data_IF_247246662074
#
_entry.id   IF_247246662074
#
_cell.length_a   1.000
_cell.length_b   1.000
_cell.length_c   1.000
_cell.angle_alpha   90.00
_cell.angle_beta   90.00
_cell.angle_gamma   90.00
#
_symmetry.space_group_name_H-M   'P 1'
#
loop_
_entity.id
_entity.type
_entity.pdbx_description
1 polymer ?
#
# COMPACT_ATOMS: atom_id res chain seq x y z
N UNK A 1 -38.07 27.30 -11.93
CA UNK A 1 -37.39 27.59 -13.23
C UNK A 1 -35.55 28.00 -13.00
N UNK A 2 -35.61 28.43 -12.01
CA UNK A 2 -33.66 28.79 -11.64
C UNK A 2 -33.03 27.71 -11.43
N UNK A 3 -33.09 26.51 -10.88
CA UNK A 3 -32.35 25.39 -10.71
C UNK A 3 -31.49 24.84 -11.97
N UNK A 4 -33.03 24.28 -12.66
CA UNK A 4 -32.33 23.88 -14.03
C UNK A 4 -31.84 24.47 -14.78
N UNK A 5 -31.46 25.92 -14.66
CA UNK A 5 -30.26 26.35 -15.74
C UNK A 5 -29.54 26.47 -14.91
N UNK A 6 -29.11 26.39 -13.88
CA UNK A 6 -27.53 26.14 -13.43
C UNK A 6 -26.83 24.90 -13.49
N UNK A 7 -28.08 23.49 -13.43
CA UNK A 7 -27.13 22.37 -13.69
C UNK A 7 -27.21 22.12 -14.95
N UNK A 8 -27.70 22.71 -16.09
CA UNK A 8 -27.09 22.57 -17.40
C UNK A 8 -26.45 23.27 -17.87
N UNK A 9 -25.66 24.53 -17.06
CA UNK A 9 -24.98 25.26 -17.60
C UNK A 9 -23.57 24.24 -16.94
N UNK A 10 -23.77 24.00 -16.18
CA UNK A 10 -22.33 23.66 -15.28
C UNK A 10 -22.29 21.78 -15.91
N UNK A 11 -22.77 20.95 -16.11
CA UNK A 11 -22.77 20.11 -17.31
C UNK A 11 -22.24 20.29 -18.59
N UNK A 12 -22.44 21.71 -19.24
CA UNK A 12 -22.14 21.79 -20.68
C UNK A 12 -20.59 22.57 -20.46
N UNK A 13 -20.17 23.14 -19.29
CA UNK A 13 -19.02 23.46 -19.16
C UNK A 13 -17.99 22.30 -18.99
N UNK A 14 -18.67 21.46 -17.61
CA UNK A 14 -17.74 20.50 -18.00
C UNK A 14 -17.35 19.47 -19.03
N UNK A 15 -18.54 19.15 -19.89
CA UNK A 15 -18.57 18.50 -21.06
C UNK A 15 -16.90 18.99 -22.32
N UNK A 16 -17.31 20.69 -22.31
CA UNK A 16 -15.99 21.36 -23.13
C UNK A 16 -14.82 21.27 -22.28
N UNK A 17 -14.99 21.01 -21.24
CA UNK A 17 -13.33 21.17 -20.39
C UNK A 17 -13.66 19.53 -20.52
N UNK A 18 -13.88 18.86 -20.72
CA UNK A 18 -13.69 17.36 -20.89
C UNK A 18 -12.90 17.01 -22.84
N UNK A 19 -13.81 17.98 -23.63
CA UNK A 19 -13.38 18.02 -24.77
C UNK A 19 -11.90 18.68 -24.99
N UNK A 20 -11.84 19.63 -24.61
CA UNK A 20 -10.26 20.18 -24.30
C UNK A 20 -9.61 19.67 -23.96
N UNK A 21 -9.57 19.29 -22.81
CA UNK A 21 -8.48 17.75 -22.29
C UNK A 21 -8.33 16.81 -22.98
N UNK A 22 -9.06 16.45 -23.90
CA UNK A 22 -9.16 15.33 -24.85
C UNK A 22 -8.01 15.73 -26.27
N UNK A 23 -8.03 16.71 -26.45
CA UNK A 23 -7.61 17.59 -27.22
C UNK A 23 -6.20 17.95 -27.26
N UNK A 24 -5.65 18.77 -25.90
CA UNK A 24 -4.40 18.80 -25.14
C UNK A 24 -3.56 17.36 -24.59
N UNK A 25 -4.90 16.14 -24.53
CA UNK A 25 -4.11 14.95 -24.49
C UNK A 25 -3.24 14.27 -25.37
N UNK A 26 -3.60 14.31 -26.20
CA UNK A 26 -2.79 14.09 -27.95
C UNK A 26 -2.10 14.73 -28.01
N UNK A 27 -1.44 16.41 -27.77
CA UNK A 27 -0.29 17.05 -28.08
C UNK A 27 0.80 16.70 -27.17
N UNK A 28 1.70 16.25 -27.39
CA UNK A 28 3.20 15.98 -26.88
C UNK A 28 3.59 17.08 -26.10
N UNK A 29 3.21 18.02 -26.40
CA UNK A 29 3.91 19.30 -25.05
C UNK A 29 3.48 19.61 -23.70
N UNK A 30 2.09 18.94 -23.94
CA UNK A 30 0.88 18.80 -22.75
C UNK A 30 0.89 17.23 -21.90
N UNK A 31 1.09 17.67 -20.98
CA UNK A 31 0.58 16.15 -19.53
C UNK A 31 -0.84 16.46 -18.97
N UNK A 32 -1.78 16.41 -19.28
CA UNK A 32 -3.21 16.26 -18.75
C UNK A 32 -3.40 15.34 -17.78
N UNK A 33 -3.84 15.98 -16.68
CA UNK A 33 -3.79 15.10 -15.39
C UNK A 33 -5.98 15.66 -14.98
N UNK A 34 -6.21 14.35 -14.22
CA UNK A 34 -7.21 14.36 -14.06
C UNK A 34 -7.20 14.10 -12.29
N UNK A 35 -8.38 15.22 -11.96
CA UNK A 35 -8.73 15.22 -10.22
C UNK A 35 -8.97 13.10 -10.09
N UNK A 36 -8.23 12.68 -9.03
CA UNK A 36 -8.75 11.68 -8.33
C UNK A 36 -10.18 11.33 -8.17
N UNK A 37 -11.10 10.01 -9.09
CA UNK A 37 -12.35 10.04 -8.77
C UNK A 37 -12.78 9.12 -7.31
N UNK A 38 -13.44 9.51 -6.95
CA UNK A 38 -13.86 8.26 -6.68
C UNK A 38 -15.08 7.56 -6.86
N UNK A 39 -14.56 6.61 -7.60
CA UNK A 39 -15.93 5.99 -8.22
C UNK A 39 -16.26 4.75 -7.21
N UNK A 40 -17.25 4.40 -7.34
CA UNK A 40 -18.06 3.07 -6.49
C UNK A 40 -17.86 1.90 -7.68
N UNK A 41 -17.46 2.32 -8.73
CA UNK A 41 -17.52 1.12 -9.40
C UNK A 41 -16.51 1.13 -10.83
N UNK A 42 -15.41 0.19 -11.39
CA UNK A 42 -14.34 0.20 -12.03
C UNK A 42 -14.42 -0.62 -13.68
N UNK A 43 -15.22 -1.89 -13.33
CA UNK A 43 -15.42 -2.56 -14.50
C UNK A 43 -16.30 -3.00 -14.45
N UNK A 44 -17.39 -3.08 -15.59
CA UNK A 44 -18.33 -3.00 -16.17
C UNK A 44 -18.95 -4.81 -15.55
N UNK A 45 -19.87 -5.20 -15.46
CA UNK A 45 -20.57 -6.48 -15.41
C UNK A 45 -20.45 -6.98 -13.61
N UNK A 46 -20.88 -8.29 -13.11
CA UNK A 46 -20.88 -8.86 -12.23
C UNK A 46 -20.62 -10.41 -12.62
N UNK A 47 -18.73 -10.87 -12.35
CA UNK A 47 -18.84 -11.84 -12.28
C UNK A 47 -19.05 -12.74 -11.43
N UNK A 48 -19.55 -14.26 -11.31
CA UNK A 48 -19.92 -15.33 -10.44
C UNK A 48 -19.43 -15.32 -9.34
N UNK A 49 -17.76 -14.96 -9.21
CA UNK A 49 -17.24 -14.99 -7.86
C UNK A 49 -16.31 -13.67 -7.53
N UNK A 50 -16.84 -12.42 -6.69
CA UNK A 50 -15.99 -11.91 -6.32
C UNK A 50 -15.30 -12.00 -4.62
N UNK A 51 -14.26 -11.42 -4.50
CA UNK A 51 -13.72 -11.39 -3.15
C UNK A 51 -13.34 -10.06 -2.39
N UNK A 52 -13.50 -9.96 -1.74
CA UNK A 52 -13.28 -8.59 -0.73
C UNK A 52 -12.10 -8.64 -0.53
N UNK A 53 -11.60 -7.63 -0.79
CA UNK A 53 -10.87 -6.72 -0.23
C UNK A 53 -10.72 -5.43 0.42
N UNK A 54 -9.96 -4.76 1.72
CA UNK A 54 -9.83 -3.94 2.36
C UNK A 54 -8.20 -3.09 2.04
N UNK A 55 -8.69 -1.53 1.58
CA UNK A 55 -7.33 -1.06 1.20
C UNK A 55 -7.44 -0.16 2.35
N UNK A 56 -6.25 0.07 3.32
CA UNK A 56 -6.24 0.64 4.43
C UNK A 56 -5.25 2.20 4.54
N UNK A 57 -5.51 2.83 4.93
CA UNK A 57 -4.22 3.96 5.26
C UNK A 57 -4.49 4.18 7.20
N UNK A 58 -3.64 4.79 7.40
CA UNK A 58 -3.56 5.72 8.31
C UNK A 58 -2.25 6.81 8.72
N UNK A 59 -2.70 7.61 9.20
CA UNK A 59 -1.78 8.92 9.61
C UNK A 59 -1.59 8.82 11.18
N UNK A 60 -0.18 9.50 11.49
CA UNK A 60 0.32 8.34 12.88
C UNK A 60 0.91 9.64 13.30
N UNK A 61 1.23 10.41 14.84
CA UNK A 61 1.97 10.60 15.38
C UNK A 61 3.64 10.89 14.70
N UNK A 62 4.10 10.19 14.34
CA UNK A 62 5.57 9.68 14.00
C UNK A 62 5.61 8.52 13.46
N UNK A 63 7.11 7.97 13.16
CA UNK A 63 7.38 7.03 12.01
C UNK A 63 7.47 5.56 12.97
N UNK A 64 7.13 5.23 14.71
CA UNK A 64 7.29 4.23 15.35
C UNK A 64 6.42 3.81 15.90
N UNK A 65 6.02 2.71 15.49
CA UNK A 65 4.63 1.71 16.18
C UNK A 65 4.79 1.67 17.38
N UNK A 66 6.13 1.86 17.79
CA UNK A 66 6.21 1.22 19.62
C UNK A 66 6.16 2.75 20.50
N UNK A 67 5.65 3.68 19.80
CA UNK A 67 6.55 5.43 20.13
C UNK A 67 4.90 5.92 20.04
N UNK A 68 4.77 6.27 18.77
CA UNK A 68 3.85 7.02 18.28
C UNK A 68 2.52 6.02 17.84
N UNK A 69 1.46 6.81 17.63
CA UNK A 69 0.01 6.69 18.25
C UNK A 69 -0.41 6.98 16.24
N UNK A 70 -1.47 6.22 15.88
CA UNK A 70 -2.31 6.58 15.02
C UNK A 70 -3.37 8.23 15.29
N UNK A 71 -3.43 8.79 14.27
CA UNK A 71 -4.73 9.71 14.93
C UNK A 71 -5.59 10.31 13.25
N UNK A 72 -5.61 9.03 12.55
CA UNK A 72 -6.57 8.77 11.53
C UNK A 72 -6.38 7.76 10.83
N UNK A 73 -7.55 6.63 10.71
CA UNK A 73 -7.86 5.49 9.85
C UNK A 73 -8.52 5.78 8.48
N UNK A 74 -8.20 5.19 7.66
CA UNK A 74 -9.17 4.84 6.76
C UNK A 74 -8.98 4.06 6.41
N UNK A 75 -10.17 3.08 5.95
CA UNK A 75 -10.06 1.59 4.84
C UNK A 75 -11.54 1.77 4.48
N UNK A 76 -11.48 1.03 3.24
CA UNK A 76 -12.39 1.46 1.74
C UNK A 76 -12.44 -0.52 1.99
N UNK A 77 -13.64 -0.83 1.58
CA UNK A 77 -13.58 -2.20 1.02
C UNK A 77 -13.93 -1.92 -0.30
N UNK A 78 -13.55 -2.96 -1.43
CA UNK A 78 -13.56 -3.41 -2.67
C UNK A 78 -14.08 -4.73 -3.18
N UNK A 79 -14.53 -5.02 -4.01
CA UNK A 79 -14.65 -6.27 -4.66
C UNK A 79 -14.08 -6.48 -5.52
N UNK A 80 -13.16 -7.66 -5.98
CA UNK A 80 -12.52 -7.90 -6.91
C UNK A 80 -12.19 -9.68 -7.42
N UNK A 81 -11.56 -9.62 -8.99
CA UNK A 81 -11.90 -10.93 -9.15
C UNK A 81 -10.58 -11.34 -9.03
N UNK A 82 -10.54 -12.52 -8.19
CA UNK A 82 -9.25 -13.46 -8.06
C UNK A 82 -8.00 -13.65 -9.27
N UNK A 83 -9.08 -13.83 -10.20
CA UNK A 83 -7.89 -14.63 -11.19
C UNK A 83 -7.53 -13.58 -12.40
N UNK A 84 -8.38 -12.23 -12.41
CA UNK A 84 -7.93 -11.44 -13.53
C UNK A 84 -7.47 -10.13 -13.29
N UNK A 85 -7.70 -9.86 -11.73
CA UNK A 85 -7.09 -8.86 -10.66
C UNK A 85 -8.13 -8.00 -11.03
N UNK A 86 -8.95 -7.54 -11.96
CA UNK A 86 -10.29 -6.67 -11.99
C UNK A 86 -11.34 -6.54 -10.72
N UNK A 87 -10.85 -5.03 -10.74
CA UNK A 87 -11.51 -4.84 -9.18
C UNK A 87 -13.46 -3.75 -9.92
N UNK A 88 -14.23 -4.28 -9.17
CA UNK A 88 -15.32 -3.98 -9.68
C UNK A 88 -16.37 -3.08 -8.61
N UNK A 89 -16.72 -3.23 -7.69
CA UNK A 89 -17.22 -2.61 -6.76
C UNK A 89 -16.78 -1.92 -5.22
N UNK A 90 -16.53 -0.89 -5.47
CA UNK A 90 -15.96 -0.15 -3.95
C UNK A 90 -17.31 0.07 -3.50
N UNK A 91 -16.61 0.15 -2.03
CA UNK A 91 -17.71 0.13 -0.74
C UNK A 91 -17.53 1.51 -0.30
N UNK A 92 -18.49 1.99 0.80
CA UNK A 92 -18.28 3.25 1.69
C UNK A 92 -17.29 3.47 2.85
N UNK A 93 -16.39 4.24 2.58
CA UNK A 93 -15.13 4.12 3.83
C UNK A 93 -15.69 4.84 4.88
N UNK A 94 -14.72 3.86 5.57
CA UNK A 94 -14.70 3.59 7.16
C UNK A 94 -13.44 4.87 7.17
N UNK A 95 -13.42 6.08 7.63
CA UNK A 95 -13.35 6.84 7.93
C UNK A 95 -12.88 7.33 9.62
N UNK A 96 -12.53 7.83 10.12
CA UNK A 96 -12.36 7.91 11.58
C UNK A 96 -11.05 8.90 12.08
N UNK A 97 -11.13 9.72 13.28
CA UNK A 97 -10.03 10.27 14.06
C UNK A 97 -9.66 9.33 15.30
N UNK A 98 -8.51 9.46 15.80
CA UNK A 98 -8.51 8.99 16.78
C UNK A 98 -7.65 10.02 17.92
N UNK A 99 -7.63 10.56 18.95
CA UNK A 99 -6.90 11.16 19.56
C UNK A 99 -6.05 10.62 20.67
N UNK A 100 -5.12 10.69 20.27
CA UNK A 100 -3.56 10.25 20.79
C UNK A 100 -2.98 10.83 22.38
N UNK A 101 -4.26 11.56 23.19
CA UNK A 101 -4.04 11.62 24.16
C UNK A 101 -2.40 12.47 24.52
N UNK A 102 -1.81 13.30 22.84
CA UNK A 102 -0.92 13.97 23.53
C UNK A 102 -0.65 14.99 22.59
N UNK A 103 0.16 16.16 22.43
CA UNK A 103 -0.01 16.74 21.49
C UNK A 103 0.36 16.14 20.00
N UNK A 104 -0.19 16.66 19.05
CA UNK A 104 0.57 16.52 17.83
C UNK A 104 1.79 17.11 17.13
N UNK A 105 2.92 16.29 16.68
CA UNK A 105 4.02 17.08 16.19
C UNK A 105 4.03 18.23 15.38
N UNK A 106 4.32 19.23 15.82
CA UNK A 106 3.61 20.35 14.60
C UNK A 106 4.30 20.00 12.68
N UNK A 107 5.76 19.02 12.78
CA UNK A 107 5.35 18.61 11.09
C UNK A 107 4.74 17.53 10.82
N UNK A 108 3.71 16.94 11.64
CA UNK A 108 2.86 15.49 11.28
C UNK A 108 1.76 16.93 10.95
N UNK A 109 1.43 17.88 11.93
CA UNK A 109 0.18 18.69 11.34
C UNK A 109 0.51 19.80 9.83
N UNK A 110 1.78 19.83 9.72
CA UNK A 110 1.84 20.15 8.42
C UNK A 110 1.53 19.80 7.50
N UNK A 111 1.97 18.14 7.17
CA UNK A 111 2.24 17.41 6.81
C UNK A 111 0.76 16.49 6.68
N UNK A 112 0.45 16.57 7.29
CA UNK A 112 -1.54 15.96 7.16
C UNK A 112 -2.87 16.97 7.45
N UNK A 113 -2.53 17.80 7.79
CA UNK A 113 -3.33 18.98 7.87
C UNK A 113 -4.19 18.62 9.13
N UNK A 114 -4.28 17.36 9.78
CA UNK A 114 -4.66 17.25 10.99
C UNK A 114 -4.03 17.65 12.11
N UNK A 115 -4.91 18.20 13.36
CA UNK A 115 -4.79 19.28 14.63
C UNK A 115 -5.85 18.74 15.54
N UNK A 116 -4.60 18.72 16.51
CA UNK A 116 -5.44 18.83 17.77
C UNK A 116 -6.85 18.93 18.06
N UNK A 117 -7.01 20.13 17.40
CA UNK A 117 -8.76 20.12 17.62
C UNK A 117 -9.63 18.81 16.97
N UNK A 118 -9.20 18.72 15.87
CA UNK A 118 -9.98 17.65 15.15
C UNK A 118 -9.89 16.23 15.64
N UNK A 119 -8.79 15.76 16.58
CA UNK A 119 -9.04 14.68 17.01
C UNK A 119 -9.02 14.47 18.13
N UNK A 120 -9.27 15.43 19.00
CA UNK A 120 -9.33 15.68 20.70
C UNK A 120 -11.13 15.11 20.71
N UNK A 121 -10.66 14.06 21.58
CA UNK A 121 -11.56 13.05 22.40
C UNK A 121 -12.31 12.17 20.94
N UNK A 122 -12.04 12.11 20.35
CA UNK A 122 -12.19 11.09 19.54
C UNK A 122 -11.64 9.80 19.46
N UNK A 123 -11.85 8.86 18.32
CA UNK A 123 -11.70 7.27 19.03
C UNK A 123 -11.95 6.67 17.34
N UNK A 124 -11.50 5.29 17.08
CA UNK A 124 -11.63 5.16 15.93
C UNK A 124 -13.22 3.75 16.51
N UNK A 125 -13.46 3.93 14.93
CA UNK A 125 -14.67 2.97 15.52
C UNK A 125 -14.26 1.73 15.37
N UNK A 126 -13.73 0.70 16.70
CA UNK A 126 -13.54 -0.18 16.13
C UNK A 126 -14.39 -1.61 15.88
N UNK A 127 -15.47 -0.97 16.29
CA UNK A 127 -16.50 -2.51 15.60
C UNK A 127 -16.72 -2.16 14.26
N UNK A 128 -16.64 -1.30 13.38
CA UNK A 128 -16.67 -1.09 12.05
C UNK A 128 -15.72 -1.51 11.32
N UNK A 129 -14.50 -1.34 12.02
CA UNK A 129 -13.04 -1.54 11.42
C UNK A 129 -12.83 -2.96 11.57
N UNK A 130 -13.11 -3.70 13.08
CA UNK A 130 -12.99 -5.09 12.86
C UNK A 130 -14.37 -6.06 11.73
N UNK A 131 -15.45 -5.26 11.62
CA UNK A 131 -16.37 -6.23 10.89
C UNK A 131 -16.00 -5.53 9.32
N UNK A 132 -15.39 -4.88 9.10
CA UNK A 132 -14.70 -5.10 7.99
C UNK A 132 -13.27 -5.58 7.52
N UNK A 133 -12.79 -5.84 8.31
CA UNK A 133 -11.29 -6.70 8.58
C UNK A 133 -11.94 -8.30 8.74
N UNK A 134 -13.20 -7.90 9.37
CA UNK A 134 -13.50 -9.81 9.04
C UNK A 134 -14.16 -9.94 7.74
N UNK A 135 -14.98 -9.02 7.00
CA UNK A 135 -15.41 -9.45 5.86
C UNK A 135 -14.27 -9.67 4.43
N UNK A 136 -13.11 -8.55 4.94
CA UNK A 136 -12.03 -8.97 3.60
C UNK A 136 -11.50 -10.08 3.89
N UNK A 137 -10.64 -10.57 2.82
CA UNK A 137 -9.97 -12.24 2.74
C UNK A 137 -8.42 -11.65 2.20
N UNK A 138 -8.26 -9.96 2.17
CA UNK A 138 -7.10 -9.37 2.26
C UNK A 138 -6.96 -8.45 2.32
N UNK A 139 -6.13 -7.69 3.10
CA UNK A 139 -5.70 -6.53 3.31
C UNK A 139 -4.89 -5.60 2.85
N UNK A 140 -4.76 -4.48 1.71
CA UNK A 140 -3.69 -4.04 1.48
C UNK A 140 -3.48 -2.31 1.83
N UNK A 141 -2.73 -2.15 1.99
CA UNK A 141 -1.85 -0.70 1.76
C UNK A 141 -0.83 -0.50 0.78
N UNK A 142 -0.89 0.88 0.73
CA UNK A 142 0.88 1.53 -0.13
C UNK A 142 2.00 1.36 0.96
N UNK A 143 3.13 0.39 0.80
CA UNK A 143 3.95 0.63 2.06
C UNK A 143 3.49 0.17 3.24
N UNK A 144 2.39 -1.61 2.88
CA UNK A 144 1.85 -2.08 4.60
C UNK A 144 2.79 -2.45 5.18
N UNK A 145 3.81 -2.35 5.76
CA UNK A 145 4.94 -2.57 6.32
C UNK A 145 4.79 -1.72 7.56
N UNK A 146 4.75 -0.45 7.06
CA UNK A 146 4.37 0.99 8.27
C UNK A 146 2.68 0.72 8.75
N UNK A 147 1.89 0.93 7.97
CA UNK A 147 0.29 0.79 8.61
C UNK A 147 -0.24 -0.64 9.17
N UNK A 148 0.80 -1.76 8.68
CA UNK A 148 0.37 -3.20 9.49
C UNK A 148 0.93 -2.94 10.84
N UNK A 149 2.38 -2.00 10.84
CA UNK A 149 3.06 -2.37 12.24
C UNK A 149 2.48 -1.66 13.34
N UNK A 150 1.55 -0.04 12.69
CA UNK A 150 0.68 0.19 13.79
C UNK A 150 -0.97 -0.81 14.29
N UNK A 151 -1.32 -0.54 13.20
CA UNK A 151 -2.85 -1.61 13.17
C UNK A 151 -2.56 -2.64 13.70
N UNK A 152 -1.87 -3.58 13.71
CA UNK A 152 -1.08 -5.35 14.55
C UNK A 152 -1.51 -4.60 16.03
N UNK A 153 -0.69 -3.72 16.66
CA UNK A 153 -1.12 -3.39 17.77
C UNK A 153 -2.15 -2.43 18.38
N UNK A 154 -2.96 -2.09 17.38
CA UNK A 154 -3.59 -1.18 17.69
C UNK A 154 -5.37 -2.04 17.78
N UNK A 155 -5.15 -2.41 16.60
CA UNK A 155 -6.54 -3.83 16.49
C UNK A 155 -5.91 -5.19 16.32
N UNK A 156 -5.61 -6.37 17.06
CA UNK A 156 -4.98 -7.32 16.95
C UNK A 156 -5.70 -7.96 15.54
N UNK A 157 -6.68 -7.88 15.51
CA UNK A 157 -7.51 -8.82 14.43
C UNK A 157 -6.81 -8.74 12.63
N UNK A 158 -6.28 -7.09 12.84
CA UNK A 158 -5.51 -7.33 11.65
C UNK A 158 -3.94 -8.61 11.64
N UNK A 159 -3.48 -8.79 12.67
CA UNK A 159 -2.83 -9.63 12.48
C UNK A 159 -3.04 -10.89 12.21
N UNK A 160 -3.96 -11.56 11.70
CA UNK A 160 -4.45 -12.99 11.38
C UNK A 160 -5.06 -12.67 9.99
N UNK A 161 -4.78 -11.78 9.30
CA UNK A 161 -5.24 -11.74 7.77
C UNK A 161 -4.12 -11.68 6.56
N UNK A 162 -4.26 -11.81 5.61
CA UNK A 162 -3.41 -11.63 4.34
C UNK A 162 -3.18 -10.24 4.25
N UNK A 163 -1.91 -9.83 4.28
CA UNK A 163 -1.58 -8.52 3.40
C UNK A 163 -1.02 -8.73 2.41
N UNK A 164 -1.18 -7.80 1.61
CA UNK A 164 -0.02 -6.92 0.10
C UNK A 164 -0.31 -5.71 -0.03
N UNK A 165 0.97 -5.38 -0.70
CA UNK A 165 1.40 -4.07 -0.48
C UNK A 165 1.84 -3.44 -2.22
N UNK A 166 0.82 -2.39 -2.23
CA UNK A 166 0.72 -1.96 -3.48
C UNK A 166 2.21 -1.41 -4.22
N UNK A 167 2.81 -0.87 -3.03
CA UNK A 167 3.86 0.04 -3.46
C UNK A 167 4.76 -1.46 -4.33
N UNK A 168 5.04 -2.68 -3.38
CA UNK A 168 6.44 -3.51 -3.50
C UNK A 168 5.79 -4.83 -4.29
N UNK A 169 4.37 -5.29 -4.20
CA UNK A 169 4.11 -6.27 -4.93
C UNK A 169 3.95 -6.40 -6.41
N UNK A 170 3.64 -4.93 -6.62
CA UNK A 170 3.86 -4.61 -8.09
C UNK A 170 5.23 -4.27 -8.54
N UNK A 171 5.79 -4.87 -9.71
CA UNK A 171 7.21 -4.95 -10.25
C UNK A 171 7.26 -3.51 -10.50
N UNK A 172 6.99 -2.06 -10.32
CA UNK A 172 6.82 -1.13 -10.65
C UNK A 172 8.17 -0.58 -11.71
N UNK A 173 9.24 -0.96 -11.30
CA UNK A 173 10.42 -0.79 -11.97
C UNK A 173 10.67 -1.16 -13.17
N UNK A 174 10.05 -2.62 -13.86
CA UNK A 174 9.92 -3.65 -14.30
C UNK A 174 9.50 -3.34 -15.01
N UNK A 175 8.09 -2.56 -15.21
CA UNK A 175 7.11 -1.87 -15.91
C UNK A 175 7.65 0.01 -16.32
N UNK A 176 8.59 -0.35 -16.09
CA UNK A 176 9.26 1.17 -16.79
C UNK A 176 8.87 2.32 -15.70
N UNK A 177 9.17 2.51 -14.58
CA UNK A 177 8.75 3.11 -13.70
C UNK A 177 9.88 3.79 -12.60
N UNK A 178 10.73 4.80 -12.39
CA UNK A 178 11.72 5.43 -11.40
C UNK A 178 11.64 5.15 -9.99
N UNK A 179 9.95 5.35 -9.81
CA UNK A 179 9.98 5.40 -8.39
C UNK A 179 8.55 4.66 -7.97
N UNK A 180 8.62 3.85 -6.84
CA UNK A 180 6.96 3.25 -6.43
C UNK A 180 6.19 4.34 -5.54
N UNK A 181 6.85 5.48 -5.00
CA UNK A 181 5.33 6.76 -4.56
C UNK A 181 4.12 6.83 -5.15
N UNK A 182 3.20 6.45 -4.07
CA UNK A 182 1.85 6.80 -4.36
C UNK A 182 1.44 7.77 -5.49
N UNK A 183 1.99 9.15 -5.25
CA UNK A 183 1.66 10.32 -6.23
C UNK A 183 2.63 10.25 -7.59
N UNK A 184 3.81 10.03 -7.49
CA UNK A 184 4.90 9.75 -8.57
C UNK A 184 4.01 8.54 -9.60
N UNK A 185 3.30 7.60 -9.08
CA UNK A 185 2.58 6.35 -9.91
C UNK A 185 0.88 6.88 -10.55
N UNK A 186 0.67 7.71 -9.37
CA UNK A 186 -0.64 8.30 -9.77
C UNK A 186 -0.38 8.63 -10.91
N UNK A 187 0.73 10.17 -11.04
CA UNK A 187 0.96 11.31 -12.15
C UNK A 187 1.20 10.31 -13.24
N UNK A 188 2.41 9.36 -13.21
CA UNK A 188 2.95 8.82 -14.24
C UNK A 188 1.71 7.80 -14.96
N UNK A 189 1.07 6.72 -14.18
CA UNK A 189 0.72 5.48 -14.91
C UNK A 189 -0.76 6.04 -15.03
N UNK A 190 -1.53 6.63 -13.97
CA UNK A 190 -3.09 6.59 -14.07
C UNK A 190 -3.68 8.08 -14.63
N UNK A 191 -2.35 9.31 -14.85
CA UNK A 191 -2.83 10.18 -15.30
C UNK A 191 -3.49 11.11 -14.00
N UNK A 192 -3.45 10.99 -12.34
CA UNK A 192 -4.30 11.55 -11.84
C UNK A 192 -3.65 12.23 -10.66
N UNK A 193 -4.33 13.19 -10.16
CA UNK A 193 -3.63 13.87 -9.31
C UNK A 193 -4.54 13.65 -8.08
N UNK A 194 -4.17 14.60 -6.69
CA UNK A 194 -4.95 14.23 -5.29
C UNK A 194 -4.00 14.79 -4.36
N UNK A 195 -4.71 15.29 -3.08
CA UNK A 195 -4.40 15.70 -1.82
C UNK A 195 -3.86 14.62 -0.75
N UNK A 196 -2.46 14.21 -1.68
CA UNK A 196 -1.47 13.65 -0.71
C UNK A 196 -1.28 13.88 1.21
N UNK A 197 -1.53 12.52 1.67
CA UNK A 197 -1.06 12.95 3.18
C UNK A 197 -2.70 12.77 3.60
N UNK A 198 -3.68 12.40 3.43
CA UNK A 198 -5.16 12.40 4.15
C UNK A 198 -4.96 10.74 4.05
N UNK A 199 -4.89 9.90 4.74
CA UNK A 199 -6.11 8.39 4.48
C UNK A 199 -6.78 8.12 3.69
N UNK A 200 -7.76 9.03 4.08
CA UNK A 200 -8.87 8.82 2.75
C UNK A 200 -8.71 9.08 1.28
N UNK A 201 -8.24 10.19 0.57
CA UNK A 201 -7.67 10.04 -0.13
C UNK A 201 -6.39 9.24 -0.20
N UNK A 202 -5.35 8.85 0.34
CA UNK A 202 -4.60 8.15 -0.29
C UNK A 202 -5.24 6.41 -0.32
N UNK A 203 -6.25 5.90 0.17
CA UNK A 203 -6.71 5.43 0.11
C UNK A 203 -7.87 4.63 -1.21
N UNK A 204 -8.05 6.10 -2.17
CA UNK A 204 -8.96 5.81 -3.00
C UNK A 204 -7.90 5.95 -4.29
N UNK A 205 -6.68 6.74 -4.06
CA UNK A 205 -5.34 6.45 -5.02
C UNK A 205 -4.80 5.53 -5.02
N UNK A 206 -4.67 4.58 -3.94
CA UNK A 206 -4.39 3.18 -3.95
C UNK A 206 -5.25 2.11 -4.72
N UNK A 207 -6.15 2.06 -4.41
CA UNK A 207 -7.66 1.60 -5.03
C UNK A 207 -7.73 1.67 -6.69
N UNK A 208 -7.36 3.12 -7.01
CA UNK A 208 -7.43 3.53 -8.79
C UNK A 208 -6.40 3.25 -8.98
N UNK A 209 -5.33 3.00 -8.27
CA UNK A 209 -3.97 2.77 -8.78
C UNK A 209 -3.77 1.20 -9.80
N UNK A 210 -4.28 0.91 -8.61
CA UNK A 210 -4.82 -1.03 -8.37
C UNK A 210 -5.58 -1.30 -9.67
N UNK A 211 -6.37 -0.71 -9.62
CA UNK A 211 -7.93 -0.65 -11.20
C UNK A 211 -7.36 0.13 -12.35
N UNK A 212 -6.31 0.89 -12.88
CA UNK A 212 -5.99 1.41 -13.44
C UNK A 212 -4.74 0.51 -14.45
N UNK A 213 -5.35 -0.27 -15.71
CA UNK A 213 -4.68 -1.23 -16.70
C UNK A 213 -3.23 -0.48 -17.09
N UNK A 214 -1.60 -1.62 -16.58
CA UNK A 214 -0.78 -1.54 -17.74
C UNK A 214 -0.72 -0.97 -19.03
N UNK A 215 0.17 -0.84 -19.10
CA UNK A 215 0.45 -0.71 -21.56
C UNK A 215 -0.11 -2.05 -21.70
N UNK A 216 0.49 -2.84 -21.31
CA UNK A 216 -0.19 -4.64 -22.15
C UNK A 216 -2.11 -4.70 -21.45
N UNK A 217 -2.74 -3.88 -20.73
CA UNK A 217 -3.88 -3.84 -20.32
C UNK A 217 -4.38 -4.62 -19.04
N UNK A 218 -3.26 -5.18 -18.27
CA UNK A 218 -3.26 -5.92 -17.17
C UNK A 218 -3.14 -5.33 -15.78
N UNK A 219 -4.32 -5.11 -15.46
CA UNK A 219 -4.32 -4.31 -13.90
C UNK A 219 -3.22 -4.72 -12.98
N UNK A 220 -2.67 -3.72 -12.32
CA UNK A 220 -1.27 -3.99 -11.58
C UNK A 220 -1.81 -4.49 -10.09
N UNK A 221 -3.48 -4.55 -9.91
CA UNK A 221 -4.06 -5.51 -8.75
C UNK A 221 -3.79 -7.40 -8.59
N UNK A 222 -3.76 -7.46 -10.89
CA UNK A 222 -3.23 -9.23 -11.04
C UNK A 222 -1.91 -9.47 -10.01
N UNK A 223 -1.09 -8.48 -10.82
CA UNK A 223 0.26 -8.46 -10.60
C UNK A 223 0.61 -8.83 -9.26
N UNK A 224 -0.31 -7.72 -8.17
CA UNK A 224 -0.02 -7.58 -6.82
C UNK A 224 -0.75 -9.00 -6.16
N UNK A 225 -1.82 -9.20 -6.74
CA UNK A 225 -2.43 -10.69 -5.98
C UNK A 225 -1.80 -12.14 -6.45
N UNK A 226 -0.44 -11.93 -7.56
CA UNK A 226 0.51 -13.24 -7.88
C UNK A 226 1.42 -12.82 -7.19
N UNK A 227 1.92 -11.96 -6.80
CA UNK A 227 2.88 -12.05 -5.89
C UNK A 227 3.01 -11.97 -4.48
N UNK A 228 1.49 -11.73 -4.13
CA UNK A 228 0.99 -11.98 -2.18
C UNK A 228 1.06 -13.33 -2.33
N UNK A 229 0.86 -14.27 -3.75
CA UNK A 229 0.75 -15.66 -3.48
C UNK A 229 1.59 -16.59 -3.38
N UNK A 230 2.93 -15.90 -3.67
CA UNK A 230 3.68 -16.23 -4.24
C UNK A 230 4.59 -16.44 -2.82
N UNK A 231 5.42 -17.90 -2.21
CA UNK A 231 6.10 -18.53 -1.15
C UNK A 231 7.49 -17.31 -1.05
N UNK A 232 7.65 -16.75 0.34
CA UNK A 232 8.22 -15.92 0.66
C UNK A 232 8.99 -16.60 1.46
N UNK A 233 10.25 -16.26 1.54
CA UNK A 233 11.61 -17.16 2.74
C UNK A 233 12.43 -15.56 3.41
N UNK A 234 12.35 -15.77 4.83
CA UNK A 234 13.42 -14.72 5.15
C UNK A 234 14.59 -15.64 5.26
N UNK A 235 15.66 -15.41 4.30
CA UNK A 235 16.74 -15.59 4.88
C UNK A 235 18.15 -15.26 6.08
N UNK A 236 18.44 -15.98 6.53
CA UNK A 236 19.10 -15.02 8.08
C UNK A 236 20.98 -15.00 7.51
N UNK A 237 21.80 -14.53 7.58
CA UNK A 237 22.80 -14.47 7.57
C UNK A 237 23.75 -14.55 8.98
N UNK A 238 23.36 -15.96 9.73
CA UNK A 238 23.82 -16.22 10.75
C UNK A 238 25.63 -16.46 10.74
N UNK A 239 25.70 -15.82 11.79
CA UNK A 239 27.41 -15.64 12.62
C UNK A 239 28.24 -14.79 11.00
N UNK A 240 27.71 -13.99 10.33
CA UNK A 240 28.32 -13.47 9.06
C UNK A 240 29.42 -11.99 9.90
N UNK A 241 30.41 -12.46 9.22
CA UNK A 241 32.05 -11.46 9.77
C UNK A 241 31.39 -10.23 10.06
N UNK A 242 31.48 -9.30 10.78
CA UNK A 242 31.71 -8.04 10.52
C UNK A 242 32.15 -7.23 9.92
N UNK A 243 32.76 -7.00 9.26
CA UNK A 243 33.03 -6.73 8.33
C UNK A 243 32.53 -6.77 6.86
N UNK A 244 31.20 -8.03 6.88
CA UNK A 244 30.43 -7.88 5.94
C UNK A 244 29.30 -7.39 5.99
N UNK A 245 28.97 -6.13 6.67
CA UNK A 245 28.00 -5.32 7.35
C UNK A 245 27.54 -4.46 6.18
N UNK A 246 28.46 -3.95 5.16
CA UNK A 246 28.36 -2.93 4.37
C UNK A 246 28.07 -3.67 3.17
N UNK A 247 28.39 -5.12 2.51
CA UNK A 247 27.82 -5.46 1.95
C UNK A 247 26.40 -6.28 2.04
N UNK A 248 25.88 -6.80 3.09
CA UNK A 248 25.16 -7.17 3.68
C UNK A 248 23.70 -5.80 3.56
N UNK A 249 24.17 -4.35 3.90
CA UNK A 249 23.79 -3.45 3.72
C UNK A 249 23.35 -2.77 2.32
N UNK A 250 24.22 -2.91 1.61
CA UNK A 250 24.03 -3.00 0.19
C UNK A 250 23.36 -4.15 -0.58
N UNK A 251 23.05 -5.16 -0.45
CA UNK A 251 22.10 -6.04 -0.41
C UNK A 251 20.65 -6.19 0.06
N UNK A 252 20.25 -4.48 0.87
CA UNK A 252 19.20 -4.54 1.41
C UNK A 252 18.65 -5.75 2.84
N UNK A 253 19.59 -6.28 3.22
CA UNK A 253 19.56 -7.14 4.71
C UNK A 253 19.05 -6.10 5.84
N UNK A 254 18.49 -5.99 6.39
CA UNK A 254 17.96 -5.57 8.16
C UNK A 254 18.76 -6.16 9.00
N UNK A 255 19.21 -5.64 10.41
CA UNK A 255 19.37 -6.02 11.18
C UNK A 255 19.15 -6.33 12.78
N UNK A 256 18.38 -8.01 12.71
CA UNK A 256 18.23 -7.70 13.76
C UNK A 256 18.33 -7.53 15.16
N UNK A 257 18.32 -6.60 16.16
CA UNK A 257 18.89 -6.57 17.35
C UNK A 257 18.54 -8.30 18.23
N UNK A 258 17.28 -8.51 18.35
CA UNK A 258 16.82 -9.08 19.75
C UNK A 258 17.67 -10.70 18.89
N UNK A 259 17.78 -10.88 17.72
CA UNK A 259 18.66 -11.96 16.93
C UNK A 259 19.78 -12.33 17.13
N UNK A 260 20.81 -10.81 17.34
CA UNK A 260 21.68 -10.30 16.91
C UNK A 260 22.28 -11.05 15.52
N UNK A 261 20.94 -11.21 14.23
CA UNK A 261 21.56 -11.56 13.15
C UNK A 261 20.69 -10.28 11.50
N UNK A 262 22.00 -10.50 10.75
CA UNK A 262 21.26 -9.96 9.74
C UNK A 262 20.41 -10.64 8.93
N UNK A 263 19.41 -10.21 8.04
CA UNK A 263 18.17 -10.93 7.75
C UNK A 263 17.44 -9.95 6.48
N UNK A 264 16.90 -10.95 5.49
CA UNK A 264 16.28 -10.24 4.08
C UNK A 264 14.94 -11.06 3.70
N UNK A 265 14.07 -10.44 3.15
CA UNK A 265 12.72 -11.59 2.80
C UNK A 265 13.55 -11.71 1.14
N UNK A 266 13.28 -13.01 0.44
CA UNK A 266 13.18 -13.20 -1.23
C UNK A 266 12.65 -13.90 -1.52
N UNK A 267 11.89 -13.72 -2.79
CA UNK A 267 11.01 -14.95 -3.37
C UNK A 267 11.65 -16.27 -3.25
N UNK A 268 10.66 -17.19 -3.92
CA UNK A 268 11.39 -19.07 -3.11
C UNK A 268 11.92 -19.36 -4.72
N UNK A 269 11.72 -18.70 -6.02
CA UNK A 269 12.61 -18.28 -7.01
C UNK A 269 14.22 -17.47 -6.96
N UNK A 270 14.29 -16.32 -5.56
CA UNK A 270 15.85 -16.35 -5.52
C UNK A 270 16.68 -16.65 -4.73
N UNK A 271 15.89 -17.89 -3.46
CA UNK A 271 16.08 -18.27 -2.51
C UNK A 271 17.98 -18.78 -2.79
N UNK A 272 17.81 -19.64 -3.29
CA UNK A 272 18.62 -20.91 -4.13
C UNK A 272 20.13 -19.49 -4.21
N UNK A 273 19.79 -19.02 -5.15
CA UNK A 273 21.22 -17.47 -5.53
C UNK A 273 21.08 -16.88 -3.98
N UNK A 274 20.19 -16.52 -3.55
CA UNK A 274 20.66 -15.85 -2.12
C UNK A 274 21.64 -16.19 -1.17
N UNK A 275 21.18 -18.16 -0.74
CA UNK A 275 22.05 -18.63 -0.31
C UNK A 275 23.75 -18.86 -0.84
N UNK A 276 23.32 -18.99 -1.80
CA UNK A 276 25.02 -18.81 -2.58
C UNK A 276 25.58 -17.77 -2.69
N UNK A 277 25.17 -16.14 -2.92
CA UNK A 277 25.96 -15.29 -3.18
C UNK A 277 26.15 -15.46 -1.11
N UNK A 278 25.84 -15.59 -0.59
CA UNK A 278 26.19 -15.56 1.25
C UNK A 278 27.61 -16.53 1.62
N UNK A 279 27.54 -17.49 0.72
CA UNK A 279 28.19 -18.71 1.03
C UNK A 279 30.02 -17.80 0.24
N UNK A 280 29.83 -16.74 -0.76
CA UNK A 280 30.98 -16.49 -1.50
C UNK A 280 31.07 -15.65 -1.40
N UNK A 281 29.96 -14.49 -1.28
CA UNK A 281 30.66 -12.99 -0.59
C UNK A 281 30.51 -12.56 0.54
N UNK A 282 29.94 -13.65 1.45
CA UNK A 282 29.58 -13.16 3.53
C UNK A 282 30.71 -13.53 3.64
N UNK A 283 30.49 -15.34 3.48
CA UNK A 283 31.47 -16.12 4.13
C UNK A 283 32.39 -16.81 3.70
N UNK A 284 32.89 -16.81 2.37
CA UNK A 284 33.56 -17.32 1.48
C UNK A 284 34.14 -18.88 2.12
N UNK A 285 32.96 -19.24 2.07
CA UNK A 285 33.06 -20.92 2.68
C UNK A 285 31.50 -21.32 1.59
N UNK A 286 31.92 -22.68 1.22
CA UNK A 286 30.94 -23.33 0.33
C UNK A 286 29.70 -24.14 1.05
N UNK A 287 30.65 -24.59 2.15
CA UNK A 287 30.13 -25.35 3.44
C UNK A 287 28.68 -24.51 3.82
N UNK A 288 29.20 -22.98 4.55
CA UNK A 288 28.20 -22.39 5.23
C UNK A 288 26.39 -22.55 5.10
N UNK A 289 25.89 -22.31 6.14
CA UNK A 289 24.69 -22.61 6.00
C UNK A 289 23.79 -21.68 6.57
N UNK A 290 23.37 -20.45 5.70
CA UNK A 290 22.44 -19.59 6.33
C UNK A 290 20.95 -19.56 7.25
N UNK A 291 20.84 -19.34 7.62
CA UNK A 291 19.38 -19.75 8.30
C UNK A 291 18.23 -19.25 7.27
N UNK A 292 17.13 -20.58 7.36
CA UNK A 292 16.32 -20.12 5.95
C UNK A 292 14.42 -21.00 6.67
N UNK A 293 13.79 -19.75 6.97
CA UNK A 293 12.72 -19.59 7.41
C UNK A 293 11.69 -19.42 6.30
N UNK A 294 10.31 -20.11 6.13
CA UNK A 294 9.64 -20.01 5.53
C UNK A 294 8.52 -18.79 6.04
N UNK A 295 8.08 -17.56 5.09
CA UNK A 295 7.65 -16.74 5.76
C UNK A 295 5.91 -17.39 5.65
N UNK A 296 5.13 -17.18 6.87
CA UNK A 296 3.56 -17.32 6.84
C UNK A 296 3.12 -15.87 5.91
N UNK A 297 2.71 -16.83 4.82
CA UNK A 297 1.64 -15.19 4.26
C UNK A 297 1.09 -14.45 5.27
N UNK A 298 0.66 -14.95 6.34
CA UNK A 298 -0.03 -14.08 7.42
C UNK A 298 0.69 -13.18 7.91
N UNK A 299 1.91 -13.18 8.10
CA UNK A 299 3.27 -12.35 8.91
C UNK A 299 3.62 -11.69 7.72
N UNK A 300 3.55 -11.67 6.45
CA UNK A 300 4.30 -10.53 5.76
C UNK A 300 3.97 -8.83 5.88
N UNK A 301 4.94 -8.41 6.03
CA UNK A 301 4.67 -7.14 6.49
C UNK A 301 4.52 -6.87 7.83
N UNK A 302 4.44 -7.91 8.50
CA UNK A 302 4.48 -7.76 10.03
C UNK A 302 5.87 -7.37 10.47
N UNK A 303 6.32 -6.53 11.52
CA UNK A 303 7.66 -6.73 12.28
C UNK A 303 7.78 -7.56 12.82
N UNK A 304 9.12 -7.97 12.85
CA UNK A 304 9.53 -9.33 13.77
C UNK A 304 9.10 -8.93 15.47
N UNK A 305 8.05 -9.85 15.73
CA UNK A 305 7.35 -9.41 17.08
C UNK A 305 8.17 -10.12 18.02
N UNK A 306 9.27 -9.44 18.95
CA UNK A 306 9.95 -10.25 19.82
C UNK A 306 9.72 -10.68 20.70
#
# INVERSE_FOLDING_TARGET
MSADRATSSAAADHAASFAAAEVLARDPDYIVLRRLPRASHYTPGAPETLRRALFVDVETTGLDAKRDAIIQFCGVPFDYASDTGSIYGVHAAISCYEDPGRPIPPFVVEKTGITDEMVAGQRLDDDAIIAAVNDAVLIIAHNAAFDRGFLDQRLPVFADKHWACSQVDVPWASQGYDSSKLEFLLYKHARTFYEAHRADEDVYAGIHLLATPLADGVPPMRLLLESARRPVWRVFATGAPFDAKDALKARAYRWNPQRSVWWREVAESEREAEVQWLREAVYARADANPGLEKVDPRRRFAGERA
#
